data_IF_653169584370
#
_entry.id   IF_653169584370
#
_cell.length_a   1.000
_cell.length_b   1.000
_cell.length_c   1.000
_cell.angle_alpha   90.00
_cell.angle_beta   90.00
_cell.angle_gamma   90.00
#
_symmetry.space_group_name_H-M   'P 1'
#
loop_
_entity.id
_entity.type
_entity.pdbx_description
1 polymer ?
#
# COMPACT_ATOMS: atom_id res chain seq x y z
N UNK A 1 -19.97 84.91 51.36
CA UNK A 1 -20.35 83.73 50.68
C UNK A 1 -19.79 82.97 50.03
N UNK A 2 -19.45 81.70 50.05
CA UNK A 2 -18.43 81.01 49.67
C UNK A 2 -18.79 80.79 48.24
N UNK A 3 -18.28 80.86 47.23
CA UNK A 3 -18.80 79.97 46.01
C UNK A 3 -18.22 79.06 45.96
N UNK A 4 -19.45 77.65 46.23
CA UNK A 4 -19.11 76.26 46.06
C UNK A 4 -18.83 76.11 45.15
N UNK A 5 -17.40 74.85 44.49
CA UNK A 5 -16.75 74.05 43.39
C UNK A 5 -17.89 72.76 43.18
N UNK A 6 -18.24 72.26 41.96
CA UNK A 6 -18.91 71.27 42.04
C UNK A 6 -17.88 70.25 41.92
N UNK A 7 -17.06 69.75 42.51
CA UNK A 7 -16.09 68.65 41.97
C UNK A 7 -16.46 67.41 41.72
N UNK A 8 -15.63 66.61 40.85
CA UNK A 8 -16.36 65.25 40.55
C UNK A 8 -16.00 64.30 42.01
N UNK A 9 -17.09 63.62 41.91
CA UNK A 9 -16.51 62.87 43.29
C UNK A 9 -17.39 61.40 43.04
N UNK A 10 -16.50 59.98 43.81
CA UNK A 10 -17.17 59.21 43.51
C UNK A 10 -18.37 58.98 44.36
N UNK A 11 -19.88 58.13 43.36
CA UNK A 11 -20.81 57.97 44.11
C UNK A 11 -20.51 57.60 45.35
N UNK A 12 -21.48 58.08 46.06
CA UNK A 12 -21.31 57.52 47.80
C UNK A 12 -21.94 55.72 47.95
N UNK A 13 -21.79 55.56 47.30
CA UNK A 13 -22.16 53.93 47.27
C UNK A 13 -20.41 53.25 46.81
N UNK A 14 -19.29 53.71 46.42
CA UNK A 14 -19.03 53.39 45.60
C UNK A 14 -18.84 52.72 43.81
N UNK A 15 -17.66 52.49 43.36
CA UNK A 15 -18.21 51.53 42.50
C UNK A 15 -17.96 50.00 42.44
N UNK A 16 -18.29 49.10 41.57
CA UNK A 16 -18.51 47.88 41.24
C UNK A 16 -17.19 47.26 41.19
N UNK A 17 -16.74 46.80 41.96
CA UNK A 17 -15.78 45.48 42.23
C UNK A 17 -14.79 44.90 40.78
N UNK A 18 -14.41 45.32 40.32
CA UNK A 18 -13.28 45.06 39.14
C UNK A 18 -12.79 43.87 39.29
N UNK A 19 -13.11 42.66 38.48
CA UNK A 19 -12.62 41.14 38.44
C UNK A 19 -11.03 41.61 38.15
N UNK A 20 -9.40 42.05 38.32
CA UNK A 20 -8.61 42.21 38.17
C UNK A 20 -7.71 41.22 37.94
N UNK A 21 -8.52 39.82 38.61
CA UNK A 21 -7.12 38.76 38.88
C UNK A 21 -8.18 37.88 37.32
N UNK A 22 -6.89 36.81 36.67
CA UNK A 22 -7.08 36.37 35.95
C UNK A 22 -7.84 35.33 35.99
N UNK A 23 -9.00 34.72 35.63
CA UNK A 23 -9.86 33.91 35.39
C UNK A 23 -9.68 33.01 34.13
N UNK A 24 -9.06 31.57 33.93
CA UNK A 24 -9.46 30.80 33.18
C UNK A 24 -9.52 29.47 33.79
N UNK A 25 -10.39 29.11 33.43
CA UNK A 25 -11.09 27.80 33.76
C UNK A 25 -10.84 26.73 33.11
N UNK A 26 -10.57 25.80 33.49
CA UNK A 26 -9.61 24.71 33.89
C UNK A 26 -11.04 23.51 32.36
N UNK A 27 -11.25 23.87 31.35
CA UNK A 27 -11.80 23.14 30.48
C UNK A 27 -11.19 21.64 29.83
N UNK A 28 -12.04 20.48 30.04
CA UNK A 28 -11.75 19.66 29.14
C UNK A 28 -11.53 18.63 30.31
N UNK A 29 -11.67 17.10 29.46
CA UNK A 29 -12.02 15.83 30.46
C UNK A 29 -10.55 15.47 30.89
N UNK A 30 -10.67 15.00 32.38
CA UNK A 30 -9.39 14.59 32.92
C UNK A 30 -8.38 13.81 31.57
N UNK A 31 -7.15 13.91 32.14
CA UNK A 31 -6.04 12.99 31.26
C UNK A 31 -6.04 11.42 31.43
N UNK A 32 -6.67 10.96 32.43
CA UNK A 32 -7.22 9.92 32.72
C UNK A 32 -8.22 9.30 31.23
N UNK A 33 -9.56 10.53 31.17
CA UNK A 33 -10.23 9.92 30.62
C UNK A 33 -10.27 10.27 28.64
N UNK A 34 -8.96 10.96 28.81
CA UNK A 34 -8.17 10.75 27.62
C UNK A 34 -7.47 10.08 27.20
N UNK A 35 -7.15 9.13 28.11
CA UNK A 35 -5.99 7.89 27.58
C UNK A 35 -7.18 6.49 27.80
N UNK A 36 -7.92 6.54 28.74
CA UNK A 36 -8.98 5.61 28.64
C UNK A 36 -9.95 5.46 27.66
N UNK A 37 -10.36 6.51 26.63
CA UNK A 37 -10.91 6.70 25.40
C UNK A 37 -9.80 6.76 24.64
N UNK A 38 -9.13 6.52 24.35
CA UNK A 38 -7.74 6.24 23.48
C UNK A 38 -8.12 5.15 23.24
N UNK A 39 -7.17 4.28 24.49
CA UNK A 39 -7.05 2.91 24.52
C UNK A 39 -8.51 2.02 24.30
N UNK A 40 -9.84 2.54 24.50
CA UNK A 40 -10.91 2.17 24.25
C UNK A 40 -11.36 1.49 22.67
N UNK A 41 -10.82 2.99 22.01
CA UNK A 41 -10.96 2.94 20.59
C UNK A 41 -9.75 2.15 19.64
N UNK A 42 -8.32 2.24 19.88
CA UNK A 42 -7.29 1.55 19.85
C UNK A 42 -7.38 -0.07 19.73
N UNK A 43 -8.66 -0.51 21.27
CA UNK A 43 -8.53 -1.88 21.31
C UNK A 43 -9.46 -2.40 20.40
N UNK A 44 -10.29 -1.99 20.30
CA UNK A 44 -11.65 -1.95 19.30
C UNK A 44 -11.11 -1.86 17.68
N UNK A 45 -10.44 -0.76 17.47
CA UNK A 45 -9.89 -0.54 16.13
C UNK A 45 -8.78 -2.37 15.74
N UNK A 46 -7.76 -2.75 16.66
CA UNK A 46 -7.05 -4.09 16.96
C UNK A 46 -7.99 -5.30 16.38
N UNK A 47 -9.17 -4.88 17.42
CA UNK A 47 -9.88 -6.63 16.90
C UNK A 47 -10.56 -6.54 16.14
N UNK A 48 -10.89 -5.72 15.06
CA UNK A 48 -11.63 -5.40 13.87
C UNK A 48 -10.77 -5.51 12.67
N UNK A 49 -9.67 -5.09 12.84
CA UNK A 49 -8.37 -5.43 11.78
C UNK A 49 -8.21 -6.81 11.82
N UNK A 50 -7.94 -7.82 13.31
CA UNK A 50 -7.42 -8.86 13.35
C UNK A 50 -8.51 -9.79 12.39
N UNK A 51 -9.94 -9.47 12.56
CA UNK A 51 -11.25 -9.97 12.10
C UNK A 51 -10.82 -9.92 10.26
N UNK A 52 -10.33 -8.67 9.66
CA UNK A 52 -10.45 -8.86 8.07
C UNK A 52 -8.82 -9.24 8.23
N UNK A 53 -7.77 -9.02 8.55
CA UNK A 53 -7.10 -9.85 8.24
C UNK A 53 -7.48 -11.57 8.28
N UNK A 54 -8.05 -12.51 9.07
CA UNK A 54 -8.16 -13.31 8.87
C UNK A 54 -9.24 -13.68 7.38
N UNK A 55 -10.23 -12.38 7.13
CA UNK A 55 -10.81 -12.69 5.91
C UNK A 55 -9.96 -12.50 4.77
N UNK A 56 -9.47 -11.71 4.75
CA UNK A 56 -7.91 -11.53 3.69
C UNK A 56 -7.07 -12.81 3.67
N UNK A 57 -6.77 -13.36 4.71
CA UNK A 57 -6.30 -14.40 4.31
C UNK A 57 -6.75 -15.92 3.38
N UNK A 58 -7.97 -15.85 3.81
CA UNK A 58 -9.01 -16.38 3.23
C UNK A 58 -9.22 -16.47 1.97
N UNK A 59 -9.54 -14.64 1.10
CA UNK A 59 -9.65 -14.32 0.07
C UNK A 59 -8.27 -14.45 -0.79
N UNK A 60 -7.35 -14.87 -0.15
CA UNK A 60 -5.67 -15.06 -0.92
C UNK A 60 -5.50 -16.32 -1.26
N UNK A 61 -6.05 -17.03 -0.01
CA UNK A 61 -6.28 -18.47 -0.13
C UNK A 61 -6.88 -18.98 -1.56
N UNK A 62 -8.16 -18.66 -1.65
CA UNK A 62 -9.28 -18.94 -2.71
C UNK A 62 -8.67 -18.30 -4.27
N UNK A 63 -7.73 -17.14 -4.21
CA UNK A 63 -6.93 -16.87 -5.14
C UNK A 63 -5.86 -17.43 -5.51
N UNK A 64 -5.32 -17.78 -4.97
CA UNK A 64 -4.14 -18.96 -5.09
C UNK A 64 -4.22 -20.42 -5.34
N UNK A 65 -5.59 -20.90 -4.93
CA UNK A 65 -6.08 -22.19 -5.25
C UNK A 65 -6.48 -21.80 -6.73
N UNK A 66 -7.41 -20.91 -7.22
CA UNK A 66 -8.03 -20.68 -8.70
C UNK A 66 -6.72 -20.53 -9.58
N UNK A 67 -5.30 -19.89 -8.92
CA UNK A 67 -4.62 -19.92 -10.08
C UNK A 67 -3.81 -21.22 -10.12
N UNK A 68 -3.66 -21.86 -8.91
CA UNK A 68 -2.98 -23.23 -9.23
C UNK A 68 -3.67 -24.15 -9.69
N UNK A 69 -4.82 -23.99 -9.55
CA UNK A 69 -5.99 -24.96 -10.39
C UNK A 69 -5.91 -24.55 -11.96
N UNK A 70 -5.59 -23.40 -12.53
CA UNK A 70 -6.41 -22.88 -13.95
C UNK A 70 -4.16 -23.16 -14.10
N UNK A 71 -3.18 -22.70 -13.67
CA UNK A 71 -1.81 -22.87 -13.95
C UNK A 71 -1.34 -23.92 -14.98
N UNK A 72 -2.05 -25.42 -14.99
CA UNK A 72 -1.34 -26.66 -15.74
C UNK A 72 -2.02 -25.92 -17.23
N UNK A 73 -2.92 -25.41 -17.31
CA UNK A 73 -3.70 -25.63 -18.85
C UNK A 73 -2.94 -23.78 -19.54
N UNK A 74 -2.50 -22.85 -18.81
CA UNK A 74 -1.75 -21.98 -19.11
C UNK A 74 -0.36 -21.94 -19.69
N UNK A 75 0.20 -23.20 -18.91
CA UNK A 75 1.27 -23.80 -19.16
C UNK A 75 1.46 -24.44 -20.46
N UNK A 76 0.34 -25.28 -20.18
CA UNK A 76 0.48 -26.10 -21.69
C UNK A 76 0.37 -25.36 -22.68
N UNK A 77 -0.49 -24.07 -22.72
CA UNK A 77 -0.57 -23.67 -23.83
C UNK A 77 0.68 -22.93 -24.50
N UNK A 78 1.45 -21.71 -23.54
CA UNK A 78 2.36 -21.67 -23.62
C UNK A 78 3.73 -22.22 -24.07
N UNK A 79 3.64 -23.61 -23.62
CA UNK A 79 4.32 -24.80 -23.98
C UNK A 79 4.62 -24.66 -25.61
N UNK A 80 2.76 -25.30 -25.70
CA UNK A 80 2.99 -25.27 -27.38
C UNK A 80 3.33 -24.46 -28.09
N UNK A 81 2.82 -23.06 -27.79
CA UNK A 81 3.32 -21.82 -29.07
C UNK A 81 4.86 -21.39 -28.83
N UNK A 82 5.43 -21.59 -27.25
CA UNK A 82 7.26 -21.70 -27.48
C UNK A 82 7.82 -22.22 -28.75
N UNK A 83 7.37 -23.92 -28.05
CA UNK A 83 7.60 -25.11 -29.57
C UNK A 83 7.67 -24.63 -30.74
N UNK A 84 6.28 -24.42 -31.13
CA UNK A 84 5.74 -23.53 -32.50
C UNK A 84 6.97 -22.66 -33.02
N UNK A 85 7.29 -21.47 -32.46
CA UNK A 85 7.80 -20.76 -32.34
C UNK A 85 9.53 -20.85 -32.70
N UNK A 86 10.15 -21.81 -31.83
CA UNK A 86 11.35 -22.52 -32.03
C UNK A 86 11.38 -23.28 -33.11
N UNK A 87 10.76 -24.12 -33.85
CA UNK A 87 10.34 -24.67 -35.18
C UNK A 87 10.64 -23.76 -36.03
N UNK A 88 9.53 -22.71 -35.93
CA UNK A 88 9.79 -22.06 -36.99
C UNK A 88 11.19 -20.66 -37.29
N UNK A 89 11.89 -20.87 -36.22
CA UNK A 89 13.15 -20.28 -36.17
C UNK A 89 14.06 -21.11 -36.46
N UNK A 90 14.38 -22.44 -35.78
CA UNK A 90 14.92 -23.25 -36.59
C UNK A 90 14.94 -23.53 -38.44
N UNK A 91 13.59 -23.27 -38.69
CA UNK A 91 13.85 -23.55 -39.89
C UNK A 91 14.37 -22.09 -40.60
N UNK A 92 13.90 -20.81 -40.24
CA UNK A 92 14.53 -19.93 -40.87
C UNK A 92 15.55 -19.51 -40.58
N UNK A 93 16.32 -20.28 -39.97
CA UNK A 93 17.55 -20.18 -39.28
C UNK A 93 18.54 -21.00 -40.63
N UNK A 94 18.02 -22.09 -40.16
CA UNK A 94 18.45 -23.11 -41.65
C UNK A 94 18.44 -22.91 -43.16
N UNK A 95 17.39 -22.29 -43.47
CA UNK A 95 17.01 -20.75 -44.80
C UNK A 95 17.76 -20.10 -44.68
N UNK A 96 18.23 -19.00 -43.72
CA UNK A 96 19.67 -17.66 -44.23
C UNK A 96 20.84 -18.54 -43.78
N UNK A 97 21.30 -19.88 -43.42
CA UNK A 97 22.24 -20.03 -42.82
C UNK A 97 23.14 -20.83 -43.76
N UNK A 98 22.03 -21.48 -44.87
CA UNK A 98 22.27 -22.40 -45.63
C UNK A 98 23.80 -22.32 -46.63
N UNK A 99 24.64 -21.52 -46.53
CA UNK A 99 25.23 -20.58 -47.48
C UNK A 99 26.84 -20.83 -46.81
N UNK A 100 26.72 -21.11 -45.35
CA UNK A 100 28.04 -20.67 -44.55
C UNK A 100 28.37 -21.92 -44.11
N UNK A 101 29.76 -22.12 -44.30
CA UNK A 101 30.70 -23.28 -44.13
C UNK A 101 30.72 -23.46 -42.77
N UNK A 102 30.72 -24.81 -42.01
CA UNK A 102 30.56 -24.85 -40.75
C UNK A 102 29.40 -24.73 -39.62
N UNK A 103 28.74 -23.63 -40.14
CA UNK A 103 27.29 -23.65 -39.54
C UNK A 103 26.46 -24.92 -39.28
N UNK A 104 26.18 -24.68 -37.88
CA UNK A 104 25.10 -26.25 -37.55
C UNK A 104 23.74 -25.48 -36.75
N UNK A 105 23.01 -25.68 -37.74
CA UNK A 105 21.72 -25.34 -37.21
C UNK A 105 21.16 -25.64 -36.20
N UNK A 106 20.67 -24.72 -34.98
CA UNK A 106 20.18 -25.47 -34.02
C UNK A 106 20.88 -25.92 -32.60
N UNK A 107 22.33 -25.75 -33.21
CA UNK A 107 23.51 -26.01 -32.26
C UNK A 107 23.33 -24.79 -30.78
N UNK A 108 23.00 -25.77 -29.73
CA UNK A 108 23.02 -25.04 -28.48
C UNK A 108 24.22 -23.90 -28.58
N UNK A 109 23.87 -23.18 -27.76
CA UNK A 109 25.47 -21.91 -27.14
C UNK A 109 26.03 -22.76 -26.17
N UNK A 110 25.17 -23.26 -25.38
CA UNK A 110 24.96 -23.77 -24.31
C UNK A 110 25.77 -25.28 -23.89
N UNK A 111 27.17 -25.61 -23.14
CA UNK A 111 27.88 -26.60 -23.53
C UNK A 111 26.77 -27.79 -22.50
N UNK A 112 25.73 -27.45 -21.42
CA UNK A 112 24.79 -28.50 -20.94
C UNK A 112 24.13 -29.49 -21.68
N UNK A 113 23.38 -30.36 -21.38
CA UNK A 113 22.28 -31.20 -22.33
C UNK A 113 20.70 -30.89 -21.35
N UNK A 114 20.94 -30.03 -20.54
CA UNK A 114 19.63 -29.46 -20.49
C UNK A 114 18.63 -28.34 -20.79
N UNK A 115 17.54 -28.33 -20.89
CA UNK A 115 16.81 -26.91 -21.48
C UNK A 115 17.30 -25.74 -21.06
N UNK A 116 17.51 -24.99 -21.76
CA UNK A 116 17.68 -23.19 -21.54
C UNK A 116 17.02 -22.64 -22.05
N UNK A 117 15.64 -21.71 -21.80
CA UNK A 117 15.14 -20.62 -22.25
C UNK A 117 15.79 -19.87 -22.75
N UNK A 118 15.32 -19.26 -24.44
CA UNK A 118 15.86 -18.29 -24.62
C UNK A 118 15.63 -16.95 -24.36
N UNK A 119 16.51 -15.88 -24.11
CA UNK A 119 16.44 -14.96 -23.98
C UNK A 119 15.67 -13.93 -24.75
N UNK A 120 15.87 -14.11 -25.98
CA UNK A 120 15.61 -13.27 -27.05
C UNK A 120 14.13 -14.33 -27.90
N UNK A 121 13.33 -13.17 -27.95
CA UNK A 121 11.89 -14.32 -28.62
C UNK A 121 11.68 -13.53 -30.12
N UNK A 122 12.31 -14.08 -31.23
CA UNK A 122 12.70 -13.80 -32.46
C UNK A 122 11.36 -14.40 -33.31
N UNK A 123 10.75 -12.56 -33.10
CA UNK A 123 8.96 -12.64 -34.05
C UNK A 123 9.31 -13.00 -35.46
#
# INVERSE_FOLDING_TARGET
MSHGYRQDMPPSGGYETLKYKRNLPLRGPSGAVIFGSVFAICTLGFYRLGQANNERRELKREKAWSRINLVPLILAEQDRDAYRREQAALAREKEIMKDYAGWEAGKSSYNTKRYTPNSIVVL
#
